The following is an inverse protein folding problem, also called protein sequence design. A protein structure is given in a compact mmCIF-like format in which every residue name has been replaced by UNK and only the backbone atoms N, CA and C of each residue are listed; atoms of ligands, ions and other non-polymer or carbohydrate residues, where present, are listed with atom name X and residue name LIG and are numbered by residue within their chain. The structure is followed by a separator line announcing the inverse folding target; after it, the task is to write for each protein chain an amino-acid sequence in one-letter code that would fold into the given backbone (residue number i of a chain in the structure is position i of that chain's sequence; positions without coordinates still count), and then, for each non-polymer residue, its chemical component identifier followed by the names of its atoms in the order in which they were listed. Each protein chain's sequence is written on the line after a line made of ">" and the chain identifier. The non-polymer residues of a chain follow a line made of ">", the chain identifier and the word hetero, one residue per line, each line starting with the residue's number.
data_IF_715268893280
#
_entry.id   IF_715268893280
#
_cell.length_a   1.000
_cell.length_b   1.000
_cell.length_c   1.000
_cell.angle_alpha   90.00
_cell.angle_beta   90.00
_cell.angle_gamma   90.00
#
_symmetry.space_group_name_H-M   'P 1'
#
loop_
_entity.id
_entity.type
_entity.pdbx_description
1 polymer ?
#
# COMPACT_ATOMS: atom_id res chain seq x y z
N UNK A 1 14.34 18.78 -1.93
CA UNK A 1 12.89 18.34 -2.77
C UNK A 1 13.22 17.48 -3.58
N UNK A 2 13.17 16.01 -3.45
CA UNK A 2 13.14 15.51 -5.21
C UNK A 2 12.23 16.16 -6.15
N UNK A 3 12.82 16.84 -7.41
CA UNK A 3 12.21 16.59 -8.35
C UNK A 3 11.58 15.12 -8.82
N UNK A 4 10.34 15.37 -9.04
CA UNK A 4 9.22 14.45 -9.77
C UNK A 4 8.66 15.06 -10.71
N UNK A 5 8.27 14.40 -11.94
CA UNK A 5 7.79 15.33 -12.98
C UNK A 5 7.32 16.92 -13.05
N UNK A 6 9.12 17.37 -12.79
CA UNK A 6 9.09 18.82 -12.86
C UNK A 6 8.81 19.81 -10.97
N UNK A 7 7.82 18.87 -10.14
CA UNK A 7 7.29 19.44 -9.30
C UNK A 7 8.62 18.74 -7.86
N UNK A 8 8.41 20.39 -7.20
CA UNK A 8 9.03 19.95 -5.83
C UNK A 8 8.96 18.88 -5.02
N UNK A 9 8.87 17.37 -4.59
CA UNK A 9 8.13 17.00 -3.45
C UNK A 9 8.60 16.56 -2.29
N UNK A 10 8.57 16.15 -1.37
CA UNK A 10 8.98 16.39 -0.19
C UNK A 10 8.43 14.54 0.32
N UNK A 11 7.83 14.58 -0.22
CA UNK A 11 6.85 13.04 0.11
C UNK A 11 5.90 12.72 -1.40
N UNK A 12 5.77 11.47 -1.61
CA UNK A 12 5.65 10.65 -2.29
C UNK A 12 4.67 9.89 -2.08
N UNK A 13 3.09 9.51 -2.41
CA UNK A 13 1.97 8.83 -2.34
C UNK A 13 1.55 8.45 -3.41
N UNK A 14 1.70 6.43 -3.36
CA UNK A 14 1.58 5.95 -4.32
C UNK A 14 0.15 5.11 -4.20
N UNK A 15 -0.56 5.55 -5.18
CA UNK A 15 -1.97 4.85 -5.60
C UNK A 15 -1.90 3.09 -5.74
N UNK A 16 -2.91 2.97 -4.81
CA UNK A 16 -2.95 1.25 -4.73
C UNK A 16 -4.02 0.69 -6.10
N UNK A 17 -3.86 -0.34 -6.97
CA UNK A 17 -4.88 -0.23 -7.54
C UNK A 17 -4.58 -1.48 -8.58
N UNK A 18 -4.65 -2.02 -9.75
CA UNK A 18 -4.69 -2.97 -10.72
C UNK A 18 -4.70 -2.23 -12.05
N UNK A 19 -4.69 -0.98 -12.33
CA UNK A 19 -5.30 0.02 -13.28
C UNK A 19 -4.88 -0.31 -14.83
N UNK A 20 -3.02 -0.94 -14.36
CA UNK A 20 -2.79 -1.02 -15.32
C UNK A 20 -2.59 -2.94 -16.01
N UNK A 21 -2.93 -3.38 -14.89
CA UNK A 21 -3.36 -4.64 -15.24
C UNK A 21 -4.48 -5.36 -15.51
N UNK A 22 -5.58 -4.85 -15.06
CA UNK A 22 -6.79 -4.79 -14.97
C UNK A 22 -8.14 -4.14 -15.40
N UNK A 23 -7.35 -2.70 -15.77
CA UNK A 23 -8.22 -1.51 -15.93
C UNK A 23 -9.15 -0.99 -14.62
N UNK A 24 -8.64 -1.67 -13.28
CA UNK A 24 -9.51 -1.64 -12.31
C UNK A 24 -9.40 -0.63 -11.31
N UNK A 25 -9.47 0.74 -11.31
CA UNK A 25 -9.04 1.67 -10.55
C UNK A 25 -9.83 1.89 -9.22
N UNK A 26 -8.84 1.46 -8.03
CA UNK A 26 -9.62 1.73 -6.93
C UNK A 26 -9.61 2.98 -6.36
N UNK A 27 -11.34 3.21 -5.69
CA UNK A 27 -11.48 4.31 -5.07
C UNK A 27 -11.49 3.84 -3.26
N UNK A 28 -11.37 5.25 -2.61
CA UNK A 28 -11.77 4.75 -1.39
C UNK A 28 -13.24 4.31 -0.98
N UNK A 29 -14.42 4.60 -1.68
CA UNK A 29 -15.63 3.83 -1.91
C UNK A 29 -15.78 2.53 -2.46
N UNK A 30 -14.97 2.42 -3.39
CA UNK A 30 -14.84 1.03 -3.86
C UNK A 30 -14.55 -0.22 -3.44
N UNK A 31 -12.89 0.41 -2.60
CA UNK A 31 -12.28 -0.46 -2.21
C UNK A 31 -12.74 -0.90 -0.28
N UNK A 32 -13.36 -2.12 0.06
CA UNK A 32 -14.26 -2.53 1.04
C UNK A 32 -13.49 -2.00 2.13
N UNK A 33 -12.43 -2.33 2.54
CA UNK A 33 -11.45 -2.07 3.87
C UNK A 33 -11.49 -0.20 4.12
N UNK A 34 -10.91 0.36 2.87
CA UNK A 34 -10.94 1.88 3.25
C UNK A 34 -11.92 2.45 3.46
N UNK A 35 -13.04 2.24 2.68
CA UNK A 35 -14.43 2.58 3.11
C UNK A 35 -14.52 2.60 4.31
N UNK A 36 -14.54 1.40 4.90
CA UNK A 36 -14.78 0.91 5.95
C UNK A 36 -14.12 1.50 7.42
N UNK A 37 -12.96 1.75 7.22
CA UNK A 37 -11.99 2.77 7.79
C UNK A 37 -12.19 4.11 7.88
N UNK A 38 -12.51 4.69 6.82
CA UNK A 38 -13.26 6.19 6.74
C UNK A 38 -14.39 6.68 7.69
N UNK A 39 -15.31 5.91 6.93
CA UNK A 39 -16.44 5.38 7.73
C UNK A 39 -16.81 5.00 9.11
N UNK A 40 -15.95 4.70 9.61
CA UNK A 40 -15.91 4.42 11.03
C UNK A 40 -14.94 5.34 11.87
N UNK A 41 -13.92 5.83 11.34
CA UNK A 41 -13.22 7.09 12.21
C UNK A 41 -13.83 8.35 11.77
N UNK A 42 -14.40 8.63 10.94
CA UNK A 42 -14.82 10.19 10.49
C UNK A 42 -16.16 10.34 10.23
N UNK A 43 -17.08 8.82 10.18
CA UNK A 43 -18.46 9.41 9.34
C UNK A 43 -18.27 8.88 8.08
N UNK A 44 -19.71 8.70 7.79
CA UNK A 44 -20.15 8.68 6.36
C UNK A 44 -20.04 9.64 5.05
N UNK A 45 -20.10 11.40 5.77
CA UNK A 45 -20.33 12.68 5.68
C UNK A 45 -18.51 12.59 5.32
N UNK A 46 -17.52 12.30 5.75
CA UNK A 46 -16.28 12.16 5.49
C UNK A 46 -15.77 11.69 3.94
N UNK A 47 -16.67 10.12 4.06
CA UNK A 47 -16.44 9.24 3.03
C UNK A 47 -16.59 10.11 1.27
N UNK A 48 -17.93 10.47 1.99
CA UNK A 48 -19.05 11.46 0.45
C UNK A 48 -17.89 12.49 0.06
N UNK A 49 -17.01 13.16 0.94
CA UNK A 49 -16.20 14.34 0.17
C UNK A 49 -15.23 13.64 -0.68
N UNK A 50 -14.44 12.28 -0.18
CA UNK A 50 -13.88 11.85 -1.03
C UNK A 50 -13.42 10.29 -1.66
N UNK A 51 -14.74 9.74 -1.46
CA UNK A 51 -14.98 8.32 -1.35
C UNK A 51 -14.71 7.94 -3.16
N UNK A 52 -14.71 9.26 -4.01
CA UNK A 52 -14.40 9.06 -5.83
C UNK A 52 -13.11 9.13 -6.23
N UNK A 53 -12.07 9.16 -4.86
CA UNK A 53 -10.79 9.37 -5.23
C UNK A 53 -9.81 8.20 -4.65
N UNK A 54 -8.98 8.13 -5.60
CA UNK A 54 -7.95 6.63 -5.72
C UNK A 54 -7.23 6.51 -4.16
N UNK A 55 -7.35 5.46 -4.14
CA UNK A 55 -6.37 4.74 -2.62
C UNK A 55 -4.90 5.39 -3.20
N UNK A 56 -4.43 5.88 -1.94
CA UNK A 56 -3.13 5.70 -1.69
C UNK A 56 -2.35 4.70 -0.41
N UNK A 57 -1.77 3.87 -1.03
CA UNK A 57 -1.27 2.86 0.54
C UNK A 57 -0.32 3.68 1.55
N UNK A 58 -0.65 3.47 2.58
CA UNK A 58 0.09 4.07 3.87
C UNK A 58 1.33 3.47 3.74
N UNK A 59 1.25 1.98 3.25
CA UNK A 59 2.47 0.89 3.31
C UNK A 59 3.82 1.73 2.21
N UNK A 60 3.32 1.83 1.65
CA UNK A 60 4.44 2.23 0.22
C UNK A 60 4.04 4.28 0.31
N UNK A 61 5.13 4.72 0.63
CA UNK A 61 5.20 6.05 0.68
C UNK A 61 6.85 6.16 0.35
N UNK A 62 7.08 7.00 -0.29
CA UNK A 62 8.27 7.96 -0.23
C UNK A 62 9.06 9.39 -0.57
N UNK A 63 10.11 9.67 0.23
CA UNK A 63 10.51 11.06 0.44
C UNK A 63 11.96 11.57 0.85
N UNK A 64 11.95 12.62 1.26
CA UNK A 64 12.41 13.09 1.67
C UNK A 64 13.00 12.85 3.21
N UNK A 65 14.25 12.87 3.83
CA UNK A 65 13.85 12.61 5.27
C UNK A 65 13.38 13.86 6.07
N UNK A 66 13.23 15.13 5.68
CA UNK A 66 12.19 16.11 6.35
C UNK A 66 10.83 15.93 5.99
N UNK A 67 10.65 15.46 4.47
CA UNK A 67 9.56 14.93 4.52
C UNK A 67 8.51 14.22 5.62
N UNK A 68 9.75 13.00 5.64
CA UNK A 68 9.05 11.66 6.16
C UNK A 68 9.00 12.17 7.38
N UNK A 69 9.46 13.37 7.97
CA UNK A 69 9.79 13.52 9.90
C UNK A 69 8.29 14.62 10.16
N UNK A 70 7.61 15.08 8.57
CA UNK A 70 6.42 15.51 8.69
C UNK A 70 5.16 14.92 8.38
N UNK A 71 5.01 14.41 7.55
CA UNK A 71 4.60 13.18 7.40
C UNK A 71 4.06 11.66 8.86
N UNK A 72 5.29 11.49 9.53
CA UNK A 72 5.34 10.65 10.63
C UNK A 72 3.94 11.43 11.70
N UNK A 73 4.93 13.03 11.90
CA UNK A 73 4.16 13.84 12.97
C UNK A 73 2.29 14.08 12.42
N UNK A 74 2.01 14.39 11.10
CA UNK A 74 0.81 14.42 10.72
C UNK A 74 -0.03 12.95 10.94
N UNK A 75 0.92 11.62 10.69
CA UNK A 75 0.35 10.56 11.03
C UNK A 75 -0.17 10.53 12.29
N UNK A 76 0.65 10.44 13.31
CA UNK A 76 0.54 10.37 14.86
C UNK A 76 -0.42 11.45 15.32
N UNK A 77 -0.41 12.81 14.99
CA UNK A 77 -1.12 13.81 15.17
C UNK A 77 -2.67 13.28 14.83
N UNK A 78 -2.72 12.91 13.80
CA UNK A 78 -4.49 12.45 13.34
C UNK A 78 -4.79 10.95 14.51
N UNK A 79 -3.25 9.92 14.21
CA UNK A 79 -4.11 9.11 15.08
C UNK A 79 -4.18 9.18 16.79
N UNK A 80 -4.06 10.15 17.40
CA UNK A 80 -4.32 10.75 18.70
C UNK A 80 -5.67 11.58 18.51
N UNK A 81 -5.88 12.12 17.97
CA UNK A 81 -7.25 12.70 17.21
C UNK A 81 -8.01 12.13 17.00
N UNK A 82 -7.91 10.66 16.45
CA UNK A 82 -8.41 9.76 16.20
C UNK A 82 -9.43 9.22 17.48
N UNK A 83 -8.15 8.65 18.14
CA UNK A 83 -8.59 8.22 19.34
C UNK A 83 -9.42 9.08 20.70
N UNK A 84 -9.28 10.43 20.44
CA UNK A 84 -10.09 11.38 21.56
C UNK A 84 -11.24 11.52 20.44
N UNK A 85 -11.08 11.31 19.70
CA UNK A 85 -12.63 11.77 18.73
C UNK A 85 -13.50 10.07 18.93
N UNK A 86 -12.92 9.25 19.23
CA UNK A 86 -13.67 7.53 18.88
C UNK A 86 -12.98 6.62 20.49
N UNK A 87 -13.38 7.60 21.54
CA UNK A 87 -12.72 6.85 22.68
C UNK A 87 -12.68 5.63 22.86
N UNK A 88 -14.42 5.08 22.19
CA UNK A 88 -14.97 3.94 22.86
C UNK A 88 -15.46 2.97 21.79
N UNK A 89 -14.85 3.17 20.84
CA UNK A 89 -15.54 2.69 19.44
C UNK A 89 -15.04 1.95 18.72
N UNK A 90 -15.76 0.78 18.44
CA UNK A 90 -14.58 -0.75 18.15
C UNK A 90 -15.61 -0.86 16.57
N UNK A 91 -14.71 -1.70 15.73
CA UNK A 91 -15.74 -2.43 14.61
C UNK A 91 -14.81 -3.72 14.75
N UNK A 92 -15.95 -4.55 14.07
CA UNK A 92 -15.31 -5.95 14.33
C UNK A 92 -14.30 -6.37 15.58
N UNK A 93 -14.49 -5.94 16.61
CA UNK A 93 -13.88 -6.14 18.21
C UNK A 93 -12.76 -5.49 18.51
N UNK A 94 -12.49 -5.08 17.72
CA UNK A 94 -11.42 -3.75 17.70
C UNK A 94 -11.66 -2.47 17.68
N UNK A 95 -10.68 -1.64 18.02
CA UNK A 95 -10.79 -0.11 18.16
C UNK A 95 -10.68 0.44 16.73
N UNK A 96 -11.63 1.36 16.46
CA UNK A 96 -11.78 1.84 15.08
C UNK A 96 -10.41 2.91 14.98
N UNK A 97 -9.29 2.99 15.78
CA UNK A 97 -7.91 3.53 15.35
C UNK A 97 -6.79 2.30 15.38
N UNK A 98 -7.35 1.30 15.42
CA UNK A 98 -6.38 0.33 15.13
C UNK A 98 -6.47 -0.47 13.98
N UNK A 99 -5.62 -1.60 13.50
CA UNK A 99 -5.88 -2.63 12.63
C UNK A 99 -6.15 -2.25 11.28
N UNK A 100 -4.82 -1.33 10.64
CA UNK A 100 -4.46 -0.97 9.53
C UNK A 100 -5.67 0.57 9.10
N UNK A 101 -6.23 1.42 10.45
CA UNK A 101 -6.68 2.36 10.49
C UNK A 101 -5.63 3.17 9.99
N UNK A 102 -4.56 2.93 10.16
CA UNK A 102 -3.78 4.49 9.44
C UNK A 102 -3.74 4.53 8.06
N UNK A 103 -4.34 3.17 7.08
CA UNK A 103 -4.38 3.70 5.64
C UNK A 103 -5.66 4.25 5.48
N UNK A 104 -6.71 4.64 5.80
CA UNK A 104 -7.87 5.67 6.05
C UNK A 104 -7.45 6.74 6.73
N UNK A 105 -6.31 6.89 7.53
CA UNK A 105 -5.99 7.95 8.46
C UNK A 105 -5.23 8.87 6.90
N UNK A 106 -4.08 7.90 6.47
CA UNK A 106 -3.25 8.28 5.35
C UNK A 106 -4.05 8.85 4.54
N UNK A 107 -4.97 8.77 3.87
CA UNK A 107 -5.72 8.83 2.94
C UNK A 107 -6.49 10.39 3.07
N UNK A 108 -7.23 10.20 4.59
CA UNK A 108 -8.03 11.45 4.74
C UNK A 108 -6.76 12.57 4.78
N UNK A 109 -5.95 12.41 5.34
CA UNK A 109 -4.90 13.46 5.86
C UNK A 109 -4.56 14.21 4.06
N UNK A 110 -4.22 12.73 2.96
CA UNK A 110 -3.74 13.94 1.94
C UNK A 110 -4.75 14.41 1.33
N UNK A 111 -6.46 13.98 1.33
CA UNK A 111 -7.20 14.29 0.41
C UNK A 111 -7.53 15.93 0.99
N UNK A 112 -7.04 15.94 2.44
CA UNK A 112 -7.43 17.16 3.14
C UNK A 112 -6.34 18.27 2.69
N UNK A 113 -5.89 17.87 2.23
CA UNK A 113 -4.07 18.65 2.39
C UNK A 113 -3.36 18.81 3.35
N UNK A 114 -3.28 17.88 4.21
CA UNK A 114 -2.23 18.22 5.48
C UNK A 114 -0.95 17.64 5.70
N UNK A 115 -1.37 16.68 4.46
CA UNK A 115 0.18 16.14 3.92
C UNK A 115 1.24 17.08 3.33
N UNK A 116 1.70 18.24 3.81
CA UNK A 116 2.11 19.08 2.79
C UNK A 116 3.19 19.05 2.24
N UNK A 117 3.36 18.93 1.02
CA UNK A 117 4.66 18.66 -0.14
C UNK A 117 4.68 16.96 -0.43
N UNK A 118 3.43 16.62 0.03
CA UNK A 118 2.97 15.57 -1.11
C UNK A 118 2.29 15.29 -2.16
N UNK A 119 2.64 14.30 -3.31
CA UNK A 119 2.47 14.30 -4.37
C UNK A 119 2.05 12.60 -4.69
N UNK A 120 0.68 12.74 -5.19
CA UNK A 120 0.57 11.66 -5.88
C UNK A 120 0.95 10.93 -6.91
N UNK A 121 2.04 9.66 -6.96
CA UNK A 121 2.09 8.65 -8.06
C UNK A 121 1.12 7.71 -8.61
N UNK A 122 0.42 7.92 -9.49
CA UNK A 122 -0.23 6.81 -9.80
C UNK A 122 0.45 4.90 -10.53
N UNK A 123 -0.19 4.20 -9.86
CA UNK A 123 0.50 2.95 -9.96
C UNK A 123 1.49 2.86 -11.21
N UNK A 124 2.50 1.77 -11.17
CA UNK A 124 3.01 2.15 -12.39
C UNK A 124 4.07 2.96 -12.97
N UNK A 125 3.20 4.08 -12.80
CA UNK A 125 4.17 5.24 -13.26
C UNK A 125 5.34 5.56 -12.76
N UNK A 126 5.75 5.09 -11.39
CA UNK A 126 7.03 5.61 -11.02
C UNK A 126 7.75 4.75 -10.33
N UNK A 127 8.54 4.36 -9.03
CA UNK A 127 9.35 3.20 -9.08
C UNK A 127 8.65 2.25 -7.97
N UNK A 128 7.28 2.25 -7.98
CA UNK A 128 5.99 1.50 -7.13
C UNK A 128 5.68 1.01 -8.11
N UNK A 129 5.39 -0.74 -8.20
CA UNK A 129 4.03 -0.88 -8.49
C UNK A 129 3.56 -2.19 -7.97
N UNK A 130 2.39 -1.17 -7.48
CA UNK A 130 1.15 -2.15 -6.66
C UNK A 130 0.68 -3.83 -7.67
N UNK A 131 0.99 -4.65 -7.57
CA UNK A 131 0.40 -5.59 -7.92
C UNK A 131 -0.40 -6.45 -7.71
N UNK A 132 -0.92 -6.13 -5.85
CA UNK A 132 -1.92 -6.98 -5.72
C UNK A 132 -3.20 -5.90 -5.21
N UNK A 133 -3.93 -6.26 -4.25
CA UNK A 133 -4.91 -5.40 -3.74
C UNK A 133 -5.21 -5.89 -2.03
N UNK A 134 -4.94 -4.64 -1.55
CA UNK A 134 -4.93 -4.78 -0.19
C UNK A 134 -6.25 -5.55 0.93
N UNK A 135 -6.21 -6.83 1.11
CA UNK A 135 -7.50 -7.30 2.03
C UNK A 135 -8.21 -8.08 0.56
N UNK A 136 -7.50 -7.98 -0.30
CA UNK A 136 -8.30 -9.01 -1.65
C UNK A 136 -7.73 -10.66 -1.55
N UNK A 137 -8.41 -11.69 -1.83
CA UNK A 137 -7.73 -12.75 -2.14
C UNK A 137 -6.84 -12.39 -2.81
N UNK A 138 -5.68 -13.46 -3.18
CA UNK A 138 -5.26 -13.76 -4.52
C UNK A 138 -6.09 -13.59 -5.75
N UNK A 139 -5.97 -12.61 -6.79
CA UNK A 139 -6.47 -12.26 -7.70
C UNK A 139 -6.57 -13.22 -8.66
N UNK A 140 -6.69 -14.13 -9.40
CA UNK A 140 -6.44 -15.19 -10.05
C UNK A 140 -6.24 -14.65 -11.72
N UNK A 141 -4.83 -15.56 -12.51
CA UNK A 141 -4.80 -14.73 -13.49
C UNK A 141 -5.06 -13.15 -13.74
N UNK A 142 -3.84 -12.29 -12.64
CA UNK A 142 -3.39 -11.14 -12.91
C UNK A 142 -2.17 -11.62 -13.62
N UNK A 143 -1.93 -11.00 -14.75
CA UNK A 143 -0.91 -10.94 -15.14
C UNK A 143 0.19 -9.94 -15.59
N UNK A 144 1.31 -10.22 -14.89
CA UNK A 144 2.35 -9.03 -15.53
C UNK A 144 3.86 -9.83 -15.76
N UNK A 145 4.26 -8.87 -16.34
CA UNK A 145 5.73 -9.77 -17.21
C UNK A 145 6.59 -9.57 -16.15
N UNK A 146 7.60 -10.55 -16.55
CA UNK A 146 8.53 -10.66 -15.68
C UNK A 146 9.95 -11.03 -16.80
N UNK A 147 11.38 -10.67 -16.63
CA UNK A 147 12.31 -10.72 -17.44
C UNK A 147 12.79 -12.29 -17.05
N UNK A 148 13.43 -12.61 -18.12
CA UNK A 148 14.42 -14.08 -18.04
C UNK A 148 15.33 -14.45 -16.62
N UNK A 149 15.41 -13.26 -15.59
CA UNK A 149 15.93 -13.95 -14.74
C UNK A 149 14.31 -13.63 -13.60
N UNK A 150 13.21 -13.86 -13.74
CA UNK A 150 12.36 -13.65 -13.22
C UNK A 150 11.72 -12.44 -12.29
N UNK A 151 12.44 -10.85 -12.72
CA UNK A 151 12.60 -10.46 -11.97
C UNK A 151 10.64 -9.02 -12.47
N UNK A 152 10.03 -8.67 -12.40
CA UNK A 152 8.77 -7.87 -12.99
C UNK A 152 9.66 -6.57 -13.66
N UNK A 153 9.06 -6.31 -14.45
CA UNK A 153 9.31 -5.41 -15.54
C UNK A 153 8.67 -4.12 -15.36
N UNK A 154 8.79 -3.18 -15.64
CA UNK A 154 8.04 -1.99 -15.90
C UNK A 154 6.77 -1.87 -16.53
N UNK A 155 5.71 -1.48 -16.50
CA UNK A 155 4.53 -1.08 -16.80
C UNK A 155 5.00 -0.08 -18.34
N UNK A 156 5.21 0.59 -17.81
CA UNK A 156 6.18 1.94 -18.49
C UNK A 156 7.13 1.75 -19.63
N UNK A 157 7.97 0.83 -19.45
CA UNK A 157 8.99 0.98 -19.95
C UNK A 157 9.40 -0.81 -20.73
N UNK A 158 8.25 -1.34 -20.97
CA UNK A 158 7.48 -2.95 -21.62
C UNK A 158 8.16 -2.60 -23.29
N UNK A 159 8.48 -1.85 -23.71
CA UNK A 159 9.07 -1.65 -25.02
C UNK A 159 10.23 -1.24 -25.17
N UNK A 160 11.01 -1.00 -23.93
CA UNK A 160 12.48 -0.57 -23.95
C UNK A 160 13.57 -1.21 -23.89
N UNK A 161 14.19 -1.70 -24.72
CA UNK A 161 15.46 -2.64 -24.90
C UNK A 161 16.81 -2.16 -24.48
N UNK A 162 17.61 -2.13 -23.06
CA UNK A 162 16.85 -3.61 -22.35
C UNK A 162 16.04 -2.60 -21.42
N UNK A 163 14.75 -3.96 -20.82
CA UNK A 163 13.21 -3.58 -20.42
C UNK A 163 13.71 -3.27 -18.93
N UNK A 164 13.07 -2.18 -18.64
CA UNK A 164 13.29 -1.82 -17.51
C UNK A 164 12.83 -2.47 -16.13
N UNK A 165 13.34 -3.58 -15.09
CA UNK A 165 12.56 -3.50 -13.73
C UNK A 165 12.18 -2.67 -12.84
N UNK A 166 11.15 -2.70 -12.19
CA UNK A 166 10.53 -2.48 -11.26
C UNK A 166 11.30 -2.30 -10.02
N UNK A 167 11.72 -1.18 -9.33
CA UNK A 167 12.70 -1.28 -8.28
C UNK A 167 11.81 -1.70 -7.32
N UNK A 168 10.60 -1.42 -7.14
CA UNK A 168 9.81 -1.71 -5.96
C UNK A 168 8.53 -2.26 -5.80
N UNK A 169 8.78 -3.81 -6.12
CA UNK A 169 6.86 -4.25 -6.58
C UNK A 169 6.49 -4.68 -4.97
N UNK A 170 5.37 -3.90 -4.74
CA UNK A 170 4.55 -3.79 -3.83
C UNK A 170 3.15 -4.80 -3.83
N UNK A 171 2.75 -5.58 -2.72
CA UNK A 171 2.36 -6.46 -2.00
C UNK A 171 2.47 -7.74 -3.26
N UNK A 172 3.53 -8.33 -3.46
CA UNK A 172 4.14 -9.19 -4.05
C UNK A 172 3.63 -10.55 -3.67
N UNK A 173 3.50 -10.68 -2.20
CA UNK A 173 2.89 -11.81 -1.35
C UNK A 173 1.62 -12.17 -1.74
N UNK A 174 1.00 -11.47 -2.48
CA UNK A 174 -0.47 -11.84 -2.80
C UNK A 174 -0.02 -12.88 -3.83
N UNK A 175 0.84 -13.19 -4.34
CA UNK A 175 1.51 -14.03 -6.12
C UNK A 175 1.77 -15.04 -5.43
N UNK A 176 1.34 -16.07 -5.79
CA UNK A 176 1.86 -17.69 -5.30
C UNK A 176 3.35 -17.80 -5.68
N UNK A 177 3.47 -17.41 -7.01
CA UNK A 177 4.89 -17.56 -8.02
C UNK A 177 5.79 -16.35 -7.46
N UNK A 178 5.69 -15.42 -7.30
CA UNK A 178 6.65 -14.13 -6.52
C UNK A 178 7.20 -14.94 -5.35
N UNK A 179 6.01 -15.09 -4.30
CA UNK A 179 6.46 -15.14 -3.61
C UNK A 179 7.38 -16.59 -3.26
N UNK A 180 7.36 -17.46 -4.25
CA UNK A 180 8.47 -18.46 -4.41
C UNK A 180 9.54 -18.05 -5.12
N UNK A 181 9.47 -17.36 -5.78
CA UNK A 181 10.88 -16.50 -6.32
C UNK A 181 11.33 -15.65 -5.55
N UNK A 182 10.91 -15.27 -4.57
CA UNK A 182 11.42 -14.05 -3.71
C UNK A 182 12.06 -14.96 -2.54
N UNK A 183 11.23 -16.02 -1.87
CA UNK A 183 12.23 -17.41 -1.32
C UNK A 183 13.33 -17.73 -1.72
N UNK A 184 13.26 -18.25 -2.95
CA UNK A 184 14.30 -18.97 -3.83
C UNK A 184 15.92 -17.96 -3.99
N UNK A 185 15.23 -17.01 -5.01
CA UNK A 185 16.24 -15.57 -5.29
C UNK A 185 17.14 -14.93 -3.91
N UNK A 186 16.08 -14.56 -2.79
CA UNK A 186 16.97 -14.42 -1.85
C UNK A 186 17.48 -15.27 -1.02
N UNK A 187 17.83 -16.95 -1.57
CA UNK A 187 18.02 -17.65 -0.49
C UNK A 187 17.46 -17.84 0.74
N UNK A 188 16.23 -17.80 0.83
CA UNK A 188 15.38 -17.50 2.32
C UNK A 188 16.15 -18.62 3.50
N UNK A 189 16.05 -20.10 2.73
CA UNK A 189 16.20 -20.95 3.63
C UNK A 189 18.08 -21.01 3.84
N UNK A 190 19.13 -20.41 3.37
CA UNK A 190 20.02 -20.34 3.65
C UNK A 190 19.87 -19.86 5.31
N UNK A 191 19.14 -18.52 5.30
CA UNK A 191 19.16 -17.28 6.64
C UNK A 191 18.06 -18.08 7.63
N UNK A 192 17.79 -19.44 7.14
CA UNK A 192 16.61 -19.91 8.54
C UNK A 192 15.58 -19.71 8.48
N UNK A 193 14.83 -19.04 7.40
CA UNK A 193 13.47 -18.90 7.00
C UNK A 193 12.59 -20.37 6.53
N UNK A 194 11.66 -21.24 7.16
CA UNK A 194 11.47 -22.33 6.87
C UNK A 194 9.86 -21.89 6.06
N UNK A 195 10.17 -22.36 4.59
CA UNK A 195 9.39 -22.67 3.37
C UNK A 195 7.75 -22.58 3.88
N UNK A 196 7.61 -23.61 4.84
CA UNK A 196 6.17 -23.48 5.30
C UNK A 196 5.65 -22.75 6.08
N UNK A 197 6.22 -21.77 6.86
CA UNK A 197 6.04 -20.69 7.37
C UNK A 197 6.02 -19.55 6.54
N UNK A 198 6.76 -19.48 5.53
CA UNK A 198 6.89 -18.10 4.91
C UNK A 198 5.56 -18.18 3.53
N UNK A 199 4.98 -19.12 3.14
CA UNK A 199 4.25 -19.42 2.53
C UNK A 199 2.87 -19.58 3.06
N UNK A 200 2.61 -19.92 4.27
CA UNK A 200 1.65 -19.74 5.46
C UNK A 200 1.55 -18.21 5.08
N UNK A 201 2.04 -17.30 5.70
CA UNK A 201 2.11 -15.94 5.91
C UNK A 201 1.44 -14.66 4.28
N UNK A 202 1.27 -15.75 3.40
CA UNK A 202 0.86 -15.14 1.92
C UNK A 202 -0.91 -14.37 2.29
N UNK A 203 -0.91 -13.23 2.12
CA UNK A 203 -2.09 -12.49 1.66
C UNK A 203 -2.18 -11.67 3.08
N UNK A 204 -1.96 -11.93 4.42
CA UNK A 204 -1.82 -11.37 5.78
C UNK A 204 -1.25 -10.21 5.54
N UNK A 205 -0.63 -9.51 4.82
CA UNK A 205 -0.34 -8.07 4.85
C UNK A 205 0.73 -7.88 6.19
N UNK A 206 1.00 -8.53 7.19
CA UNK A 206 1.85 -8.74 8.75
C UNK A 206 2.50 -9.74 8.05
N UNK A 207 3.81 -9.99 7.77
CA UNK A 207 5.11 -10.43 8.44
C UNK A 207 5.32 -10.47 9.81
N UNK A 208 5.04 -9.66 10.53
CA UNK A 208 4.60 -9.50 12.15
C UNK A 208 3.89 -10.10 12.33
N UNK A 209 4.13 -11.47 13.08
CA UNK A 209 3.46 -12.81 14.29
C UNK A 209 2.35 -12.61 14.75
N UNK A 210 1.72 -13.26 14.19
CA UNK A 210 0.82 -14.16 14.94
C UNK A 210 0.67 -15.62 14.64
N UNK A 211 1.52 -15.95 15.53
CA UNK A 211 2.06 -17.65 16.32
C UNK A 211 2.15 -17.10 17.75
N UNK A 212 0.53 -17.27 18.46
CA UNK A 212 0.67 -17.08 19.85
C UNK A 212 -0.68 -16.82 20.12
N UNK A 213 -1.42 -17.64 20.01
CA UNK A 213 -2.74 -18.26 21.06
C UNK A 213 -2.33 -19.09 21.77
N UNK A 214 -1.28 -19.39 23.01
CA UNK A 214 -1.63 -20.64 24.27
C UNK A 214 -3.04 -20.41 24.78
#
# INVERSE_FOLDING_TARGET
>A
AARVMGKKASLLVFQEGLNDIHGMGLTLNNQKNNKRWIESQYGVAELKKFGHMDVHCSGTTMGTHRGFVAYTRAMLNEAMACLKRNPNKKDRGVHVCQGGADQGQHNTLYYRGNLAGALSMPNAAGPVYTIGIFGGKPIPNIHFERDEAGFVISPKERLQIPVTRVPVVHQYDRHPELNEFVYTHFKLQEEGVEKRNWLANMGHGGASGTKGRR
#
